data_IF_220039650435
#
_entry.id   IF_220039650435
#
_cell.length_a   1.000
_cell.length_b   1.000
_cell.length_c   1.000
_cell.angle_alpha   90.00
_cell.angle_beta   90.00
_cell.angle_gamma   90.00
#
_symmetry.space_group_name_H-M   'P 1'
#
loop_
_entity.id
_entity.type
_entity.pdbx_description
1 polymer ?
#
# COMPACT_ATOMS: atom_id res chain seq x y z
N UNK A 1 -19.13 4.18 -3.13
CA UNK A 1 -19.50 4.71 -1.69
C UNK A 1 -17.65 5.91 -1.27
N UNK A 2 -18.00 7.53 -1.30
CA UNK A 2 -16.59 8.04 -1.17
C UNK A 2 -16.88 8.38 0.68
N UNK A 3 -15.49 7.47 0.71
CA UNK A 3 -15.04 7.43 3.05
C UNK A 3 -14.82 8.94 2.90
N UNK A 4 -15.09 9.41 4.05
CA UNK A 4 -15.21 10.89 4.57
C UNK A 4 -13.11 11.26 4.71
N UNK A 5 -12.93 12.56 4.60
CA UNK A 5 -11.84 12.86 5.08
C UNK A 5 -11.94 12.76 6.03
N UNK A 6 -10.26 12.26 6.84
CA UNK A 6 -9.88 12.43 8.75
C UNK A 6 -10.13 13.68 8.97
N UNK A 7 -11.51 13.79 10.12
CA UNK A 7 -11.28 15.35 10.71
C UNK A 7 -10.39 16.05 11.16
N UNK A 8 -10.55 17.17 11.00
CA UNK A 8 -9.35 18.06 12.16
C UNK A 8 -9.12 17.92 13.61
N UNK A 9 -10.46 17.66 13.73
CA UNK A 9 -10.82 17.51 15.37
C UNK A 9 -12.10 16.35 15.81
N UNK A 10 -11.42 16.09 17.24
CA UNK A 10 -12.81 15.01 17.83
C UNK A 10 -13.18 16.35 18.72
N UNK A 11 -14.66 15.87 19.19
CA UNK A 11 -15.29 17.12 19.79
C UNK A 11 -14.91 16.15 21.34
N UNK A 12 -15.24 14.76 21.12
CA UNK A 12 -15.35 13.56 22.16
C UNK A 12 -14.52 12.62 21.84
N UNK A 13 -14.09 11.76 23.00
CA UNK A 13 -13.29 10.49 22.93
C UNK A 13 -14.63 9.37 22.50
N UNK A 14 -15.78 9.57 22.48
CA UNK A 14 -16.43 8.41 22.04
C UNK A 14 -16.83 8.56 20.26
N UNK A 15 -16.87 9.89 19.93
CA UNK A 15 -16.70 10.08 19.02
C UNK A 15 -15.97 9.93 18.02
N UNK A 16 -14.62 10.07 18.54
CA UNK A 16 -13.11 9.73 17.48
C UNK A 16 -13.20 8.00 17.59
N UNK A 17 -13.78 7.11 18.64
CA UNK A 17 -13.81 5.64 18.71
C UNK A 17 -14.68 5.34 17.71
N UNK A 18 -15.55 6.09 17.78
CA UNK A 18 -17.09 5.54 16.46
C UNK A 18 -16.43 5.73 15.35
N UNK A 19 -15.82 6.78 14.70
CA UNK A 19 -14.96 7.20 13.49
C UNK A 19 -13.92 6.29 13.36
N UNK A 20 -12.82 5.86 14.50
CA UNK A 20 -11.75 5.19 14.21
C UNK A 20 -12.02 3.96 13.85
N UNK A 21 -13.19 3.28 14.02
CA UNK A 21 -14.08 2.25 14.09
C UNK A 21 -13.78 1.57 12.41
N UNK A 22 -14.85 2.92 12.31
CA UNK A 22 -15.39 2.47 10.50
C UNK A 22 -14.37 2.78 9.66
N UNK A 23 -13.56 4.14 10.03
CA UNK A 23 -12.51 4.34 9.14
C UNK A 23 -11.07 3.54 8.90
N UNK A 24 -10.86 2.60 9.91
CA UNK A 24 -10.17 1.46 9.73
C UNK A 24 -10.29 0.32 9.05
N UNK A 25 -11.98 0.24 9.36
CA UNK A 25 -12.38 -1.20 8.55
C UNK A 25 -12.03 -0.70 7.22
N UNK A 26 -12.50 0.19 6.72
CA UNK A 26 -12.43 0.80 5.21
C UNK A 26 -10.78 0.79 5.09
N UNK A 27 -9.88 1.42 5.84
CA UNK A 27 -8.75 2.23 5.42
C UNK A 27 -7.85 0.70 5.22
N UNK A 28 -8.51 -0.59 6.27
CA UNK A 28 -7.30 -1.96 6.07
C UNK A 28 -7.96 -2.92 4.93
N UNK A 29 -9.64 -2.79 4.74
CA UNK A 29 -9.82 -3.45 3.92
C UNK A 29 -10.04 -3.13 2.11
N UNK A 30 -10.51 -2.01 2.05
CA UNK A 30 -10.66 -1.17 0.72
C UNK A 30 -9.86 -0.13 0.20
N UNK A 31 -9.25 0.52 1.27
CA UNK A 31 -8.61 1.54 0.75
C UNK A 31 -7.38 1.07 0.23
N UNK A 32 -7.39 1.43 -1.42
CA UNK A 32 -5.81 1.45 -2.08
C UNK A 32 -5.38 2.40 -2.31
N UNK A 33 -3.70 2.38 -1.30
CA UNK A 33 -3.09 3.37 -1.26
C UNK A 33 -2.04 3.41 -1.97
N UNK A 34 -1.75 4.67 -2.77
CA UNK A 34 -0.50 4.51 -3.91
C UNK A 34 0.86 4.60 -2.95
N UNK A 35 1.40 4.69 -2.02
CA UNK A 35 2.42 4.19 -1.00
C UNK A 35 2.57 2.93 -1.23
N UNK A 36 1.31 2.04 -1.37
CA UNK A 36 1.91 0.56 -1.13
C UNK A 36 1.57 -0.03 -2.63
N UNK A 37 1.69 0.87 -3.58
CA UNK A 37 1.67 0.13 -4.83
C UNK A 37 -0.36 -0.13 -5.27
N UNK A 38 -0.97 0.87 -4.34
CA UNK A 38 -2.56 0.84 -5.12
C UNK A 38 -3.02 -0.74 -4.04
N UNK A 39 -2.10 -1.40 -3.33
CA UNK A 39 -2.81 -2.34 -2.25
C UNK A 39 -3.61 -1.80 -0.94
N UNK A 40 -4.15 -3.07 -0.52
CA UNK A 40 -5.16 -2.53 0.69
C UNK A 40 -3.95 -2.53 2.07
N UNK A 41 -3.66 -2.16 3.06
CA UNK A 41 -3.05 -2.28 4.29
C UNK A 41 -3.10 -4.03 4.48
N UNK A 42 -4.28 -4.32 4.46
CA UNK A 42 -4.46 -5.90 4.89
C UNK A 42 -3.80 -6.80 4.00
N UNK A 43 -4.12 -6.25 2.58
CA UNK A 43 -3.05 -7.20 1.74
C UNK A 43 -1.62 -7.27 2.01
N UNK A 44 -0.81 -6.10 2.52
CA UNK A 44 0.20 -5.90 2.29
C UNK A 44 0.39 -6.84 4.12
N UNK A 45 -0.17 -6.45 4.99
CA UNK A 45 0.34 -6.87 5.94
C UNK A 45 -0.02 -8.56 6.26
N UNK A 46 -0.64 -9.09 5.39
CA UNK A 46 -1.17 -10.53 5.26
C UNK A 46 -0.25 -11.22 4.03
N UNK A 47 0.76 -10.91 3.24
CA UNK A 47 1.42 -10.89 2.45
C UNK A 47 0.93 -11.42 1.05
N UNK A 48 -0.26 -10.93 0.88
CA UNK A 48 -0.98 -11.16 -0.59
C UNK A 48 -0.22 -10.44 -1.90
N UNK A 49 0.58 -9.09 -1.40
CA UNK A 49 0.83 -8.23 -2.44
C UNK A 49 1.03 -8.86 -3.56
N UNK A 50 2.46 -9.81 -3.18
CA UNK A 50 2.69 -10.32 -4.36
C UNK A 50 1.94 -11.35 -5.54
N UNK A 51 1.31 -11.91 -5.01
CA UNK A 51 0.30 -12.76 -5.43
C UNK A 51 -0.72 -11.88 -6.26
N UNK A 52 -1.24 -10.84 -5.81
CA UNK A 52 -1.82 -9.85 -6.07
C UNK A 52 -1.18 -9.09 -7.69
N UNK A 53 -0.38 -8.84 -7.36
CA UNK A 53 0.65 -8.00 -8.01
C UNK A 53 1.35 -8.84 -9.64
N UNK A 54 1.58 -10.01 -9.44
CA UNK A 54 1.95 -11.48 -10.34
C UNK A 54 0.66 -11.13 -11.27
N UNK A 55 -0.96 -11.37 -10.61
CA UNK A 55 -2.34 -11.37 -11.59
C UNK A 55 -2.14 -9.86 -11.92
N UNK A 56 -2.18 -8.76 -11.76
CA UNK A 56 -2.36 -7.41 -11.92
C UNK A 56 -1.02 -7.64 -13.97
N UNK A 57 -0.03 -7.68 -13.20
CA UNK A 57 1.17 -8.21 -14.13
C UNK A 57 0.83 -8.75 -15.49
N UNK A 58 -0.13 -10.06 -15.50
CA UNK A 58 -0.43 -10.77 -16.54
C UNK A 58 -2.00 -10.29 -16.61
N UNK A 59 -2.65 -8.99 -16.16
CA UNK A 59 -3.84 -8.76 -16.99
C UNK A 59 -3.26 -7.44 -17.88
N UNK A 60 -2.08 -6.99 -16.95
CA UNK A 60 -1.38 -5.67 -18.01
C UNK A 60 -0.86 -6.38 -19.06
N UNK A 61 -0.10 -7.56 -19.03
CA UNK A 61 0.48 -8.30 -20.55
C UNK A 61 -0.06 -8.11 -21.87
N UNK A 62 -1.79 -9.42 -21.31
CA UNK A 62 -2.40 -9.16 -21.85
C UNK A 62 -3.22 -8.08 -22.53
N UNK A 63 -3.48 -6.96 -22.02
CA UNK A 63 -3.95 -5.83 -22.64
C UNK A 63 -3.17 -4.72 -23.55
N UNK A 64 -1.84 -5.77 -23.33
CA UNK A 64 -0.62 -4.95 -24.07
C UNK A 64 -0.52 -5.27 -25.72
N UNK A 65 -0.37 -6.76 -25.46
CA UNK A 65 -0.77 -7.70 -26.88
C UNK A 65 -1.70 -6.96 -27.47
N UNK A 66 -3.36 -7.47 -26.89
CA UNK A 66 -4.07 -6.96 -27.69
C UNK A 66 -3.89 -5.85 -28.14
N UNK A 67 -3.61 -4.67 -27.87
CA UNK A 67 -3.43 -3.24 -27.81
C UNK A 67 -2.14 -2.34 -27.82
N UNK A 68 -1.20 -2.56 -28.38
CA UNK A 68 0.40 -1.60 -28.20
C UNK A 68 0.28 -0.82 -28.11
N UNK A 69 -1.07 -0.02 -28.82
CA UNK A 69 -1.34 1.45 -29.54
C UNK A 69 -1.40 1.86 -28.60
N UNK A 70 -2.19 1.51 -27.46
CA UNK A 70 -2.71 2.19 -26.36
C UNK A 70 -1.58 2.92 -25.12
N UNK A 71 -0.35 1.70 -25.64
CA UNK A 71 0.65 1.98 -24.52
C UNK A 71 2.06 2.36 -25.42
N UNK A 72 2.53 3.71 -25.71
CA UNK A 72 3.17 4.56 -26.18
C UNK A 72 4.65 4.78 -26.26
N UNK A 73 5.00 4.15 -24.98
CA UNK A 73 6.38 3.97 -24.07
C UNK A 73 6.86 2.69 -24.17
N UNK A 74 5.85 1.76 -23.62
CA UNK A 74 6.47 0.68 -23.03
C UNK A 74 5.62 -0.40 -22.76
N UNK A 75 5.75 -1.36 -22.52
CA UNK A 75 4.75 -2.46 -22.11
C UNK A 75 4.75 -2.21 -20.43
N UNK A 76 3.32 -1.66 -19.74
CA UNK A 76 2.73 -1.66 -18.87
C UNK A 76 3.36 -2.46 -17.90
N UNK A 77 3.94 -1.93 -16.49
CA UNK A 77 3.99 -2.40 -15.43
C UNK A 77 3.08 -2.06 -14.03
N UNK A 78 2.48 -3.15 -13.23
CA UNK A 78 2.15 -2.70 -12.25
C UNK A 78 2.82 -2.01 -10.58
N UNK A 79 2.66 -1.09 -10.75
CA UNK A 79 3.45 -0.27 -9.57
C UNK A 79 4.00 -1.22 -8.13
N UNK A 80 5.27 -1.04 -7.93
CA UNK A 80 5.68 -1.64 -6.56
C UNK A 80 5.39 -1.39 -5.37
N UNK A 81 5.25 -2.22 -4.55
CA UNK A 81 5.02 -2.39 -3.09
C UNK A 81 6.17 -2.02 -2.35
N UNK A 82 6.18 -1.71 -0.91
CA UNK A 82 6.93 -2.05 0.10
C UNK A 82 6.87 -3.27 0.97
N UNK A 83 8.12 -3.94 0.83
CA UNK A 83 8.42 -5.50 1.40
C UNK A 83 8.45 -5.48 2.69
N UNK A 84 9.01 -4.00 3.27
CA UNK A 84 9.06 -3.71 4.54
C UNK A 84 8.86 -2.39 4.91
N UNK A 85 8.34 -2.36 6.08
CA UNK A 85 8.17 -0.36 6.61
C UNK A 85 8.08 -0.71 8.25
N UNK A 86 8.74 0.27 8.34
CA UNK A 86 9.52 0.59 9.89
C UNK A 86 8.58 1.81 10.26
N UNK A 87 8.36 2.26 11.62
CA UNK A 87 8.03 3.03 12.18
C UNK A 87 9.04 3.83 13.01
N UNK A 88 10.04 3.12 13.73
CA UNK A 88 11.67 3.23 13.91
C UNK A 88 12.28 2.18 13.16
N UNK A 89 13.14 2.43 12.29
CA UNK A 89 14.21 1.68 11.89
C UNK A 89 14.75 0.99 12.74
N UNK A 90 15.23 0.02 13.33
CA UNK A 90 16.03 -0.46 13.91
C UNK A 90 18.16 0.06 13.38
N UNK A 91 18.16 0.27 14.28
CA UNK A 91 19.61 0.36 13.95
C UNK A 91 20.96 -0.83 13.53
N UNK A 92 21.23 -0.64 12.09
CA UNK A 92 22.00 -1.61 11.77
C UNK A 92 22.94 -2.27 12.61
N UNK A 93 23.12 -3.31 13.26
CA UNK A 93 23.94 -3.89 13.97
C UNK A 93 25.73 -4.04 12.90
N UNK A 94 26.44 -2.76 13.41
CA UNK A 94 27.93 -2.97 13.17
C UNK A 94 28.62 -1.95 12.20
N UNK A 95 29.03 -0.73 13.36
CA UNK A 95 30.19 -0.58 12.83
C UNK A 95 30.96 -0.20 14.28
N UNK A 96 31.63 -0.95 15.14
CA UNK A 96 32.55 -1.11 16.03
C UNK A 96 33.98 -0.49 15.63
N UNK A 97 33.66 0.69 15.71
CA UNK A 97 35.48 0.73 15.50
C UNK A 97 36.52 0.38 16.56
N UNK A 98 36.75 -0.79 16.20
CA UNK A 98 37.75 -1.14 17.47
C UNK A 98 39.39 -0.12 16.81
N UNK A 99 39.32 0.66 17.59
CA UNK A 99 40.35 1.32 17.73
C UNK A 99 41.54 1.00 18.51
N UNK A 100 42.81 0.21 18.30
CA UNK A 100 43.41 0.05 19.08
C UNK A 100 44.56 1.04 19.13
#
# INVERSE_FOLDING_TARGET
MNWPEFPDRFYSLAEARSFCTEFYDWYNGEHRHSGTGMHTPFNVHHGRAPAIHHARARVLTTAYAEHPERFVRQHPQPPTFPTTTWLNEPEKEGTNSMTG
#
